data_IF_839270422036
#
_entry.id   IF_839270422036
#
_cell.length_a   1.000
_cell.length_b   1.000
_cell.length_c   1.000
_cell.angle_alpha   90.00
_cell.angle_beta   90.00
_cell.angle_gamma   90.00
#
_symmetry.space_group_name_H-M   'P 1'
#
loop_
_entity.id
_entity.type
_entity.pdbx_description
1 polymer ?
#
# COMPACT_ATOMS: atom_id res chain seq x y z
N UNK A 1 -7.58 12.00 24.06
CA UNK A 1 -8.74 11.08 24.48
C UNK A 1 -9.03 11.08 25.95
N UNK A 2 -7.62 11.24 26.96
CA UNK A 2 -8.12 11.14 28.17
C UNK A 2 -8.75 12.81 28.71
N UNK A 3 -8.44 13.66 28.13
CA UNK A 3 -9.68 15.34 28.09
C UNK A 3 -10.86 14.83 28.11
N UNK A 4 -10.94 14.21 26.65
CA UNK A 4 -12.72 13.68 26.40
C UNK A 4 -13.21 12.61 27.67
N UNK A 5 -12.57 11.63 27.95
CA UNK A 5 -12.62 10.87 29.43
C UNK A 5 -13.03 11.38 30.49
N UNK A 6 -12.48 12.87 30.95
CA UNK A 6 -12.50 13.53 31.75
C UNK A 6 -13.49 14.17 32.30
N UNK A 7 -14.04 15.35 30.14
CA UNK A 7 -15.03 15.83 30.32
C UNK A 7 -16.49 14.86 30.04
N UNK A 8 -16.18 14.00 29.64
CA UNK A 8 -17.39 12.86 29.79
C UNK A 8 -17.72 12.13 30.84
N UNK A 9 -16.90 12.44 32.66
CA UNK A 9 -17.43 11.82 33.77
C UNK A 9 -16.98 10.82 33.68
N UNK A 10 -16.50 9.51 33.04
CA UNK A 10 -15.93 8.77 33.04
C UNK A 10 -14.75 8.50 33.78
N UNK A 11 -14.42 7.31 34.83
CA UNK A 11 -13.15 6.69 35.26
C UNK A 11 -12.67 6.17 34.00
N UNK A 12 -13.02 5.57 33.48
CA UNK A 12 -11.89 4.61 32.61
C UNK A 12 -13.05 4.05 31.39
N UNK A 13 -11.90 4.18 30.28
CA UNK A 13 -12.72 3.96 28.46
C UNK A 13 -12.41 2.92 28.43
N UNK A 14 -13.27 2.24 26.88
CA UNK A 14 -13.28 1.15 26.55
C UNK A 14 -12.56 2.05 24.62
N UNK A 15 -11.26 1.39 24.37
CA UNK A 15 -10.86 1.77 23.08
C UNK A 15 -10.71 0.96 22.21
N UNK A 16 -11.87 1.23 21.14
CA UNK A 16 -11.89 0.78 20.02
C UNK A 16 -10.79 1.52 18.69
N UNK A 17 -10.07 0.69 18.22
CA UNK A 17 -9.16 1.66 16.68
C UNK A 17 -8.90 0.36 15.80
N UNK A 18 -9.43 0.81 14.21
CA UNK A 18 -9.10 0.63 13.34
C UNK A 18 -8.68 1.01 12.49
N UNK A 19 -7.35 0.40 11.92
CA UNK A 19 -6.36 1.38 10.88
C UNK A 19 -5.98 2.41 11.89
N UNK A 20 -5.79 3.92 11.00
CA UNK A 20 -5.27 4.80 11.61
C UNK A 20 -5.70 5.22 13.07
N UNK A 21 -7.03 4.41 13.92
CA UNK A 21 -7.55 4.22 14.89
C UNK A 21 -6.60 3.63 16.14
N UNK A 22 -6.26 2.48 15.31
CA UNK A 22 -5.08 1.44 16.00
C UNK A 22 -3.98 2.59 16.62
N UNK A 23 -3.03 2.94 15.40
CA UNK A 23 -2.23 4.05 15.81
C UNK A 23 -2.62 4.72 16.96
N UNK A 24 -3.41 5.61 16.98
CA UNK A 24 -4.27 6.39 18.06
C UNK A 24 -4.08 5.62 19.54
N UNK A 25 -5.15 4.56 18.65
CA UNK A 25 -5.05 3.18 20.40
C UNK A 25 -4.11 3.11 20.84
N UNK A 26 -3.03 2.44 20.42
CA UNK A 26 -1.46 2.18 21.27
C UNK A 26 -1.22 3.54 21.62
N UNK A 27 -1.07 4.86 20.72
CA UNK A 27 -0.56 6.03 21.64
C UNK A 27 -1.40 6.33 22.78
N UNK A 28 -2.80 5.70 23.10
CA UNK A 28 -3.49 5.76 24.13
C UNK A 28 -3.29 5.07 25.35
N UNK A 29 -2.80 3.97 25.10
CA UNK A 29 -2.47 2.32 25.44
C UNK A 29 -0.94 3.15 26.21
N UNK A 30 -0.36 3.50 25.54
CA UNK A 30 0.94 4.04 26.29
C UNK A 30 0.88 5.17 26.98
N UNK A 31 0.04 6.13 26.79
CA UNK A 31 0.33 7.81 27.60
C UNK A 31 -0.55 7.35 28.91
N UNK A 32 -1.70 6.72 28.95
CA UNK A 32 -2.86 6.46 29.35
C UNK A 32 -3.32 5.01 29.41
N UNK A 33 -2.98 4.29 29.91
CA UNK A 33 -3.11 2.77 29.54
C UNK A 33 -3.82 2.87 31.19
N UNK A 34 -3.67 3.43 32.19
CA UNK A 34 -4.41 3.09 33.34
C UNK A 34 -5.84 3.60 33.45
N UNK A 35 -5.80 4.51 32.37
CA UNK A 35 -7.48 4.60 32.33
C UNK A 35 -8.21 3.84 31.10
N UNK A 36 -7.76 2.88 30.85
CA UNK A 36 -8.66 2.08 29.66
C UNK A 36 -8.72 0.98 30.07
N UNK A 37 -10.28 0.65 29.92
CA UNK A 37 -10.74 -0.70 30.93
C UNK A 37 -10.06 -1.99 29.81
N UNK A 38 -10.96 -1.90 28.13
CA UNK A 38 -10.83 -2.89 27.55
C UNK A 38 -10.24 -2.03 26.51
N UNK A 39 -9.48 -2.97 25.16
CA UNK A 39 -9.04 -2.21 23.84
C UNK A 39 -9.66 -3.43 23.10
N UNK A 40 -9.83 -2.85 22.19
CA UNK A 40 -9.83 -3.80 20.60
C UNK A 40 -9.25 -3.26 19.36
N UNK A 41 -8.03 -3.44 18.36
CA UNK A 41 -7.36 -2.49 17.64
C UNK A 41 -7.48 -3.75 16.63
N UNK A 42 -8.15 -3.37 15.20
CA UNK A 42 -7.99 -4.26 14.28
C UNK A 42 -7.40 -3.17 13.06
N UNK A 43 -6.96 -3.92 11.95
CA UNK A 43 -6.53 -3.60 11.26
C UNK A 43 -4.69 -3.07 11.60
N UNK A 44 -3.83 -3.57 12.45
CA UNK A 44 -3.20 -2.69 13.33
C UNK A 44 -1.91 -1.94 11.92
N UNK A 45 -2.06 -0.44 13.22
CA UNK A 45 -0.83 0.07 12.12
C UNK A 45 -0.43 0.51 13.41
N UNK A 46 0.84 -0.05 14.07
CA UNK A 46 1.56 0.90 14.90
C UNK A 46 2.29 1.78 14.66
N UNK A 47 2.95 2.82 15.75
CA UNK A 47 3.40 4.27 15.31
C UNK A 47 4.89 4.49 14.46
N UNK A 48 5.36 3.29 14.20
CA UNK A 48 6.69 3.72 12.90
C UNK A 48 5.88 2.63 12.41
N UNK A 49 4.84 2.23 11.60
CA UNK A 49 4.82 1.49 10.42
C UNK A 49 3.44 2.36 9.70
N UNK A 50 3.28 3.36 9.73
CA UNK A 50 2.54 4.01 8.24
C UNK A 50 3.21 4.03 7.08
N UNK A 51 4.84 4.21 7.30
CA UNK A 51 5.56 3.67 6.21
C UNK A 51 5.70 2.74 6.21
N UNK A 52 5.45 1.91 4.63
CA UNK A 52 5.20 0.67 4.25
C UNK A 52 6.55 -0.06 4.51
N UNK A 53 6.97 -1.42 4.68
CA UNK A 53 8.49 -1.48 4.75
C UNK A 53 8.40 -2.38 3.07
N UNK A 54 9.47 -1.84 2.14
CA UNK A 54 9.44 -2.61 0.89
C UNK A 54 9.70 -4.33 0.80
N UNK A 55 10.37 -4.77 2.03
CA UNK A 55 10.29 -6.03 2.18
C UNK A 55 9.32 -6.86 2.43
N UNK A 56 8.08 -6.24 2.63
CA UNK A 56 6.55 -6.71 3.15
C UNK A 56 5.73 -7.09 1.90
N UNK A 57 5.92 -6.17 1.32
CA UNK A 57 5.20 -5.99 -0.21
C UNK A 57 5.51 -7.16 -1.01
N UNK A 58 7.38 -7.31 -0.87
CA UNK A 58 7.68 -8.46 -1.81
C UNK A 58 7.80 -10.01 -1.23
N UNK A 59 6.92 -10.02 0.08
CA UNK A 59 6.59 -11.01 0.94
C UNK A 59 5.02 -11.37 0.74
N UNK A 60 4.33 -10.71 0.33
CA UNK A 60 3.10 -10.73 -0.22
C UNK A 60 3.05 -11.78 -1.39
N UNK A 61 4.00 -11.05 -2.25
CA UNK A 61 3.60 -10.98 -3.68
C UNK A 61 4.60 -12.83 -3.81
N UNK A 62 5.38 -13.63 -3.13
CA UNK A 62 6.20 -14.85 -3.12
C UNK A 62 5.49 -15.53 -2.57
N UNK A 63 4.54 -15.27 -1.15
CA UNK A 63 3.86 -15.62 -0.98
C UNK A 63 2.05 -16.03 -2.07
N UNK A 64 1.99 -15.45 -2.42
CA UNK A 64 0.46 -15.20 -3.47
C UNK A 64 1.70 -16.19 -4.36
N UNK A 65 2.55 -15.93 -5.31
CA UNK A 65 3.45 -17.10 -6.11
C UNK A 65 3.02 -18.57 -5.53
N UNK A 66 3.63 -18.50 -4.45
CA UNK A 66 3.34 -20.37 -3.55
C UNK A 66 2.13 -20.47 -4.03
N UNK A 67 1.16 -19.78 -3.49
CA UNK A 67 -0.34 -19.94 -3.29
C UNK A 67 -0.95 -20.34 -4.90
N UNK A 68 -0.04 -19.65 -5.89
CA UNK A 68 -0.33 -19.66 -7.73
C UNK A 68 0.06 -21.67 -7.64
N UNK A 69 1.21 -21.44 -7.76
CA UNK A 69 1.81 -22.65 -8.33
C UNK A 69 1.12 -23.64 -7.78
N UNK A 70 0.40 -23.56 -6.64
CA UNK A 70 -0.35 -25.17 -6.10
C UNK A 70 -1.75 -25.07 -6.25
N UNK A 71 -2.55 -24.09 -6.99
CA UNK A 71 -4.16 -23.92 -7.39
C UNK A 71 -3.90 -24.18 -9.02
N UNK A 72 -4.48 -25.80 -8.56
CA UNK A 72 -4.90 -26.45 -10.21
C UNK A 72 -5.59 -25.70 -10.86
N UNK A 73 -6.61 -24.45 -10.54
CA UNK A 73 -7.50 -23.50 -11.23
C UNK A 73 -6.76 -22.82 -12.44
N UNK A 74 -5.45 -22.67 -11.91
CA UNK A 74 -4.70 -21.58 -12.88
C UNK A 74 -3.41 -22.27 -13.62
N UNK A 75 -3.76 -24.42 -14.26
CA UNK A 75 -3.41 -24.81 -15.00
C UNK A 75 -1.48 -24.48 -14.83
N UNK A 76 -0.78 -24.51 -13.97
CA UNK A 76 0.55 -23.63 -13.84
C UNK A 76 0.47 -22.55 -14.55
N UNK A 77 -0.19 -21.28 -14.59
CA UNK A 77 -0.16 -20.38 -14.90
C UNK A 77 0.36 -19.99 -14.45
N UNK A 78 1.48 -18.86 -14.44
CA UNK A 78 2.23 -18.11 -14.00
C UNK A 78 3.24 -18.71 -12.70
N UNK A 79 4.36 -19.40 -13.53
CA UNK A 79 5.06 -20.30 -12.50
C UNK A 79 5.95 -19.81 -11.51
N UNK A 80 6.45 -18.42 -12.02
CA UNK A 80 6.91 -17.61 -11.47
C UNK A 80 6.30 -16.15 -11.06
N UNK A 81 5.37 -15.97 -10.76
CA UNK A 81 4.68 -14.76 -10.87
C UNK A 81 5.92 -13.68 -10.12
N UNK A 82 6.50 -13.79 -9.11
CA UNK A 82 7.20 -12.43 -8.72
C UNK A 82 8.17 -12.36 -9.88
N UNK A 83 8.87 -13.16 -10.94
CA UNK A 83 9.79 -13.05 -11.70
C UNK A 83 8.93 -12.45 -12.98
N UNK A 84 7.65 -12.53 -13.49
CA UNK A 84 7.14 -12.23 -14.45
C UNK A 84 6.87 -11.11 -13.89
N UNK A 85 6.52 -10.50 -12.17
CA UNK A 85 6.29 -9.15 -12.69
C UNK A 85 7.34 -7.99 -11.99
N UNK A 86 8.77 -8.65 -12.01
CA UNK A 86 9.90 -7.92 -12.28
C UNK A 86 10.45 -7.70 -13.90
N UNK A 87 9.80 -9.06 -14.46
CA UNK A 87 10.28 -8.48 -16.19
C UNK A 87 9.45 -7.50 -16.80
N UNK A 88 7.63 -7.33 -16.29
CA UNK A 88 7.11 -6.09 -16.80
C UNK A 88 6.98 -4.93 -16.15
N UNK A 89 7.65 -5.20 -15.37
CA UNK A 89 7.88 -3.64 -14.58
C UNK A 89 9.38 -3.34 -15.67
N UNK A 90 10.72 -3.73 -15.91
CA UNK A 90 11.81 -3.53 -16.58
C UNK A 90 11.62 -3.61 -17.87
N UNK A 91 10.24 -4.32 -18.61
CA UNK A 91 9.69 -4.08 -19.94
C UNK A 91 9.59 -2.84 -20.17
N UNK A 92 8.74 -2.37 -19.36
CA UNK A 92 7.92 -1.38 -19.31
C UNK A 92 8.91 -0.13 -18.77
N UNK A 93 9.76 -0.10 -18.30
CA UNK A 93 10.72 0.94 -17.54
C UNK A 93 12.28 0.88 -19.25
N UNK A 94 12.18 -0.25 -20.28
CA UNK A 94 12.49 0.14 -21.42
C UNK A 94 11.63 0.81 -22.48
N UNK A 95 10.32 0.24 -22.88
CA UNK A 95 9.57 0.65 -23.52
C UNK A 95 8.32 0.53 -22.57
N UNK A 96 7.96 2.13 -22.28
CA UNK A 96 6.69 2.15 -21.90
C UNK A 96 5.40 2.41 -22.51
N UNK A 97 4.63 1.72 -22.12
CA UNK A 97 3.39 1.86 -22.70
C UNK A 97 2.37 2.66 -22.78
N UNK A 98 2.01 3.93 -23.63
CA UNK A 98 1.22 4.72 -24.06
C UNK A 98 -0.56 4.12 -23.91
N UNK A 99 -0.84 4.43 -23.20
CA UNK A 99 -2.15 3.90 -22.69
C UNK A 99 -3.18 5.04 -23.27
N UNK A 100 -4.47 4.81 -23.33
CA UNK A 100 -5.59 5.74 -23.48
C UNK A 100 -6.69 5.24 -22.07
N UNK A 101 -6.69 6.33 -21.01
CA UNK A 101 -7.29 6.28 -19.87
C UNK A 101 -8.37 7.02 -19.74
N UNK A 102 -9.38 6.47 -18.90
CA UNK A 102 -10.66 7.30 -18.78
C UNK A 102 -10.97 8.49 -18.27
N UNK A 103 -9.78 8.88 -17.68
CA UNK A 103 -9.86 9.95 -16.76
C UNK A 103 -8.74 11.11 -17.34
N UNK A 104 -8.38 10.97 -18.48
CA UNK A 104 -6.80 11.71 -19.03
C UNK A 104 -7.52 11.86 -20.32
N UNK A 105 -7.88 12.61 -21.32
CA UNK A 105 -8.01 12.97 -22.39
C UNK A 105 -6.82 12.91 -23.29
N UNK A 106 -5.78 12.73 -22.86
CA UNK A 106 -4.32 12.87 -23.37
C UNK A 106 -3.86 11.26 -23.56
N UNK A 107 -3.50 10.88 -24.52
CA UNK A 107 -2.63 9.23 -24.08
C UNK A 107 -1.40 9.55 -23.36
N UNK A 108 -1.15 8.44 -22.42
CA UNK A 108 -0.56 8.92 -20.89
C UNK A 108 0.67 7.44 -21.38
N UNK A 109 2.25 8.05 -21.73
CA UNK A 109 3.45 7.07 -21.31
C UNK A 109 3.24 6.85 -20.22
N UNK A 110 3.20 5.18 -19.81
CA UNK A 110 3.14 4.13 -18.19
C UNK A 110 4.31 3.77 -18.38
N UNK A 111 5.39 3.75 -17.87
CA UNK A 111 6.72 2.62 -17.18
C UNK A 111 6.77 1.65 -16.33
N UNK A 112 7.55 1.29 -15.84
CA UNK A 112 7.71 -0.20 -14.60
C UNK A 112 7.29 0.73 -13.63
N UNK A 113 7.56 1.79 -13.18
CA UNK A 113 7.31 3.26 -12.02
C UNK A 113 5.78 2.65 -11.63
N UNK A 114 4.49 3.53 -12.57
CA UNK A 114 3.54 3.39 -12.86
C UNK A 114 2.71 1.89 -12.87
N UNK A 115 3.44 0.53 -13.64
CA UNK A 115 2.99 -0.49 -12.27
C UNK A 115 3.08 -1.38 -11.57
N UNK A 116 4.32 -0.36 -10.90
CA UNK A 116 4.74 -0.45 -9.29
C UNK A 116 3.87 0.18 -8.23
N UNK A 117 3.18 1.48 -8.52
CA UNK A 117 2.28 2.04 -8.00
C UNK A 117 0.86 0.90 -7.98
N UNK A 118 0.59 0.69 -8.84
CA UNK A 118 -0.65 0.11 -9.53
C UNK A 118 -0.47 -1.05 -8.90
N UNK A 119 0.54 -2.26 -8.59
CA UNK A 119 0.95 -2.76 -7.74
C UNK A 119 0.75 -2.94 -6.81
N UNK A 120 1.29 -1.73 -5.90
CA UNK A 120 1.36 -1.30 -4.25
C UNK A 120 -0.04 -1.10 -3.85
N UNK A 121 -1.06 -0.31 -5.16
CA UNK A 121 -2.35 -0.63 -4.58
C UNK A 121 -3.19 -1.42 -4.47
N UNK A 122 -2.44 -2.95 -5.03
CA UNK A 122 -3.43 -4.36 -4.96
C UNK A 122 -3.14 -4.65 -3.46
N UNK A 123 -2.10 -4.72 -2.97
CA UNK A 123 -1.89 -4.77 -1.71
C UNK A 123 -2.79 -4.68 -0.74
N UNK A 124 -3.31 -3.26 -0.70
CA UNK A 124 -4.41 -3.01 0.11
C UNK A 124 -5.81 -3.77 -0.19
N UNK A 125 -6.11 -4.83 -1.02
CA UNK A 125 -7.55 -5.09 -1.93
C UNK A 125 -6.93 -6.73 -1.95
N UNK A 126 -7.63 -7.80 -1.09
CA UNK A 126 -7.83 -8.92 -1.27
C UNK A 126 -8.45 -9.40 -2.41
N UNK A 127 -9.51 -8.31 -3.38
CA UNK A 127 -9.95 -9.11 -4.79
C UNK A 127 -8.60 -8.71 -5.98
N UNK A 128 -8.11 -7.54 -5.99
CA UNK A 128 -6.58 -7.17 -6.18
C UNK A 128 -5.53 -8.21 -6.72
N UNK A 129 -4.99 -8.54 -5.63
CA UNK A 129 -4.16 -9.59 -5.54
C UNK A 129 -4.74 -10.80 -5.96
N UNK A 130 -5.99 -11.07 -5.54
CA UNK A 130 -6.48 -12.45 -6.19
C UNK A 130 -6.48 -12.01 -7.68
N UNK A 131 -6.78 -11.42 -8.34
CA UNK A 131 -6.58 -11.10 -9.78
C UNK A 131 -5.33 -10.96 -10.18
N UNK A 132 -4.08 -11.32 -9.57
CA UNK A 132 -2.83 -10.58 -10.10
C UNK A 132 -2.12 -11.81 -10.84
N UNK A 133 -2.10 -13.49 -10.61
CA UNK A 133 -1.70 -14.24 -11.96
C UNK A 133 -2.54 -14.11 -12.89
N UNK A 134 -3.38 -13.63 -13.30
CA UNK A 134 -4.02 -13.42 -14.70
C UNK A 134 -3.54 -12.41 -15.10
N UNK A 135 -3.44 -11.11 -14.55
CA UNK A 135 -2.93 -9.88 -14.70
C UNK A 135 -1.29 -10.08 -15.44
N UNK A 136 -0.38 -10.56 -14.53
CA UNK A 136 1.00 -10.92 -15.05
C UNK A 136 0.81 -11.28 -16.51
N UNK A 137 -0.28 -12.65 -16.45
CA UNK A 137 -0.43 -13.33 -17.73
C UNK A 137 -0.97 -12.30 -19.19
N UNK A 138 -1.50 -11.55 -18.60
CA UNK A 138 -1.95 -10.12 -19.65
C UNK A 138 -1.01 -9.85 -19.97
N UNK A 139 -0.36 -9.29 -18.61
CA UNK A 139 1.24 -8.18 -19.15
C UNK A 139 2.06 -8.88 -19.91
N UNK A 140 2.48 -10.24 -20.19
CA UNK A 140 3.14 -10.90 -20.49
C UNK A 140 2.56 -11.14 -22.22
N UNK A 141 2.00 -10.94 -22.34
CA UNK A 141 1.18 -11.02 -23.49
C UNK A 141 1.01 -9.53 -24.28
N UNK A 142 1.07 -8.32 -23.90
CA UNK A 142 1.62 -7.09 -24.47
C UNK A 142 0.33 -6.63 -24.08
N UNK A 143 -0.98 -6.97 -23.27
CA UNK A 143 -2.46 -6.59 -23.38
C UNK A 143 -2.55 -5.00 -22.27
N UNK A 144 -2.16 -4.58 -23.47
CA UNK A 144 -2.75 -2.72 -22.81
C UNK A 144 -3.93 -2.60 -22.24
N UNK A 145 -4.87 -3.61 -22.65
CA UNK A 145 -6.43 -3.48 -22.35
C UNK A 145 -5.83 -3.83 -21.00
N UNK A 146 -5.12 -4.37 -20.16
CA UNK A 146 -5.52 -4.88 -18.96
C UNK A 146 -4.77 -4.33 -18.13
N UNK A 147 -3.67 -3.20 -18.56
CA UNK A 147 -2.99 -2.37 -17.60
C UNK A 147 -3.96 -1.01 -17.75
N UNK A 148 -4.50 -0.96 -18.68
CA UNK A 148 -5.37 0.60 -19.21
C UNK A 148 -6.92 0.34 -18.14
N UNK A 149 -7.47 -0.82 -17.78
CA UNK A 149 -8.25 -1.26 -16.84
C UNK A 149 -7.82 -1.08 -15.14
N UNK A 150 -6.50 -1.57 -14.93
CA UNK A 150 -6.02 -1.40 -13.73
C UNK A 150 -6.02 0.04 -13.10
N UNK A 151 -5.30 1.06 -14.03
CA UNK A 151 -5.32 2.26 -14.65
C UNK A 151 -6.63 2.80 -13.79
N UNK A 152 -7.38 2.80 -14.96
CA UNK A 152 -8.88 3.54 -14.49
C UNK A 152 -9.40 2.81 -12.82
N UNK A 153 -9.27 1.80 -12.30
CA UNK A 153 -10.11 1.95 -11.26
C UNK A 153 -8.56 2.07 -10.11
N UNK A 154 -7.74 2.33 -10.22
CA UNK A 154 -6.66 3.30 -9.35
C UNK A 154 -7.10 4.49 -9.57
N UNK A 155 -7.15 5.08 -10.65
CA UNK A 155 -7.43 7.11 -10.85
C UNK A 155 -8.61 6.94 -9.97
N UNK A 156 -9.73 5.61 -10.17
CA UNK A 156 -11.17 6.85 -10.38
C UNK A 156 -11.08 6.23 -8.48
N UNK A 157 -10.54 5.41 -7.65
CA UNK A 157 -10.36 5.61 -6.78
C UNK A 157 -9.42 6.12 -5.86
N UNK A 158 -8.68 7.03 -6.71
CA UNK A 158 -7.16 8.03 -5.66
C UNK A 158 -8.11 9.23 -5.99
N UNK A 159 -8.28 9.69 -5.11
CA UNK A 159 -9.13 11.49 -4.15
C UNK A 159 -7.90 11.50 -3.61
N UNK A 160 -7.39 12.67 -3.68
CA UNK A 160 -6.08 13.70 -2.82
C UNK A 160 -7.36 13.81 -1.64
N UNK A 161 -7.33 13.07 -0.89
CA UNK A 161 -8.06 13.99 0.94
C UNK A 161 -6.82 14.47 1.95
N UNK A 162 -7.06 15.79 1.93
CA UNK A 162 -6.22 16.49 3.08
C UNK A 162 -5.85 15.88 4.29
N UNK A 163 -7.17 15.86 4.67
CA UNK A 163 -7.18 14.81 6.06
C UNK A 163 -5.71 13.34 6.06
N UNK A 164 -6.54 12.71 5.37
CA UNK A 164 -5.36 11.57 5.72
C UNK A 164 -3.94 11.73 5.52
N UNK A 165 -3.53 12.41 4.11
CA UNK A 165 -2.51 12.91 4.16
C UNK A 165 -1.85 13.54 5.20
N UNK A 166 -2.27 14.61 5.95
CA UNK A 166 -2.06 15.44 6.88
C UNK A 166 -1.91 13.75 8.32
N UNK A 167 -2.42 12.84 8.19
CA UNK A 167 -2.61 12.11 9.69
C UNK A 167 -1.23 11.13 9.05
N UNK A 168 -0.88 10.67 7.87
CA UNK A 168 0.50 9.84 7.47
C UNK A 168 1.21 10.97 7.62
N UNK A 169 1.35 12.07 7.36
CA UNK A 169 2.63 12.88 8.00
C UNK A 169 3.00 12.78 8.79
N UNK A 170 1.88 13.64 10.01
CA UNK A 170 2.19 12.96 11.65
C UNK A 170 2.54 11.99 12.36
N UNK A 171 2.06 10.91 11.48
CA UNK A 171 2.03 9.66 12.26
C UNK A 171 3.77 8.97 11.51
N UNK A 172 4.22 9.65 10.27
CA UNK A 172 5.92 10.00 10.13
C UNK A 172 6.05 8.45 10.33
N UNK A 173 7.61 8.39 10.24
CA UNK A 173 8.30 7.18 10.63
C UNK A 173 9.88 7.17 11.00
N UNK A 174 10.07 6.40 12.23
CA UNK A 174 11.40 6.69 12.74
C UNK A 174 12.71 6.87 12.04
N UNK A 175 14.00 7.51 12.62
CA UNK A 175 15.00 7.27 11.81
C UNK A 175 15.39 6.22 10.89
N UNK A 176 15.32 5.24 12.31
CA UNK A 176 15.51 3.51 11.71
C UNK A 176 14.78 3.20 10.47
N UNK A 177 13.48 3.32 10.97
CA UNK A 177 12.38 2.85 9.62
C UNK A 177 12.93 3.42 8.22
N UNK A 178 12.93 4.47 8.43
CA UNK A 178 13.65 5.01 7.29
C UNK A 178 14.45 4.63 6.80
N UNK A 179 15.69 4.80 7.51
CA UNK A 179 16.63 3.79 7.04
C UNK A 179 16.66 2.83 6.49
N UNK A 180 15.62 1.79 7.05
CA UNK A 180 15.90 0.85 6.59
C UNK A 180 14.71 0.60 5.35
N UNK A 181 13.86 1.63 4.99
CA UNK A 181 13.41 1.34 3.95
C UNK A 181 14.24 1.85 2.56
N UNK A 182 15.22 2.63 3.08
CA UNK A 182 16.02 2.81 1.91
C UNK A 182 16.92 1.78 1.70
N UNK A 183 17.30 1.29 2.44
CA UNK A 183 18.05 0.22 2.39
C UNK A 183 17.35 -1.47 1.56
N UNK A 184 15.92 -1.52 2.23
CA UNK A 184 15.64 -3.07 1.41
C UNK A 184 14.47 -2.06 0.11
N UNK A 185 14.36 -1.28 -0.54
CA UNK A 185 14.13 -0.71 -1.61
C UNK A 185 14.58 -0.89 -2.98
N UNK A 186 16.38 -1.22 -2.77
CA UNK A 186 17.37 -1.34 -3.92
C UNK A 186 16.86 -2.39 -4.31
N UNK A 187 16.36 -3.25 -3.52
CA UNK A 187 15.99 -4.98 -3.99
C UNK A 187 14.74 -5.52 -4.26
N UNK A 188 14.13 -4.46 -3.78
CA UNK A 188 12.52 -4.74 -3.70
C UNK A 188 11.88 -4.37 -5.31
N UNK A 189 11.01 -5.13 -5.02
CA UNK A 189 9.97 -5.07 -6.94
C UNK A 189 9.35 -4.20 -6.85
N UNK A 190 8.94 -3.52 -5.91
CA UNK A 190 8.17 -1.96 -6.02
C UNK A 190 9.08 -1.03 -5.37
N UNK A 191 10.00 -1.05 -5.08
CA UNK A 191 10.67 0.10 -5.02
C UNK A 191 10.33 0.32 -3.58
N UNK A 192 10.03 1.42 -3.48
CA UNK A 192 9.45 2.38 -2.80
C UNK A 192 7.80 3.32 -3.03
N UNK A 193 7.38 2.86 -3.97
CA UNK A 193 6.24 3.46 -4.74
C UNK A 193 4.95 3.37 -4.09
N UNK A 194 4.53 2.68 -2.93
CA UNK A 194 3.48 2.47 -1.98
C UNK A 194 3.30 3.27 -1.17
N UNK A 195 4.57 3.79 -0.68
CA UNK A 195 4.52 4.95 0.48
C UNK A 195 4.46 6.32 -0.16
N UNK A 196 4.79 6.26 -1.84
CA UNK A 196 4.16 7.88 -1.60
C UNK A 196 2.91 8.35 -1.83
N UNK A 197 2.63 9.73 -1.54
CA UNK A 197 3.63 10.83 -2.06
C UNK A 197 4.53 10.90 -0.39
N UNK A 198 5.00 10.05 0.40
CA UNK A 198 5.72 10.87 1.52
C UNK A 198 7.49 10.19 0.86
N UNK A 199 8.57 11.36 1.30
CA UNK A 199 8.95 12.22 2.75
C UNK A 199 8.40 13.52 1.80
N UNK A 200 7.60 13.55 0.46
CA UNK A 200 7.72 14.90 -0.30
C UNK A 200 6.44 15.73 -0.19
N UNK A 201 5.68 15.60 0.76
CA UNK A 201 4.86 16.17 0.49
C UNK A 201 4.33 16.94 2.31
N UNK A 202 5.03 16.68 2.74
CA UNK A 202 4.73 17.17 4.80
C UNK A 202 4.84 18.29 4.70
N UNK A 203 6.10 19.02 4.07
CA UNK A 203 5.73 20.37 5.30
C UNK A 203 5.28 21.33 4.21
N UNK A 204 4.87 20.69 2.55
CA UNK A 204 3.28 21.61 1.59
C UNK A 204 2.35 21.70 2.34
N UNK A 205 2.18 20.83 3.35
CA UNK A 205 0.60 20.32 3.57
C UNK A 205 0.52 21.42 4.95
N UNK A 206 1.53 22.10 5.96
CA UNK A 206 1.45 22.96 7.02
C UNK A 206 0.91 22.41 8.23
N UNK A 207 1.65 21.20 8.26
CA UNK A 207 1.81 20.43 9.40
C UNK A 207 2.34 19.75 10.02
#
# INVERSE_FOLDING_TARGET
VDDLRKALGAELVNVYGASYGSHLGLAVLRLHGETVQRSILCLVEGPDDTHKLPGNADRHFRRLAELARIDASLDGACPDLFAELAEAIDALNNEPAVLSLKAIDKPVPVGGFGLQCVLGNALGSKRAMRGLPSFARQLARSDRSALSRRFDRWLAQSTLQGMPLAMDHAAGASAERLHRIETERRNALLDDSFNLPYPFIGEQLGV
#
